data_IF_356578328911
#
_entry.id   IF_356578328911
#
_cell.length_a   1.000
_cell.length_b   1.000
_cell.length_c   1.000
_cell.angle_alpha   90.00
_cell.angle_beta   90.00
_cell.angle_gamma   90.00
#
_symmetry.space_group_name_H-M   'P 1'
#
loop_
_entity.id
_entity.type
_entity.pdbx_description
1 polymer ?
#
# COMPACT_ATOMS: atom_id res chain seq x y z
N UNK A 1 4.06 20.48 11.47
CA UNK A 1 4.06 18.66 11.97
C UNK A 1 4.97 17.65 12.21
N UNK A 2 6.17 17.82 12.79
CA UNK A 2 7.15 17.43 12.90
C UNK A 2 6.71 15.70 13.56
N UNK A 3 6.91 14.52 12.24
CA UNK A 3 7.02 13.51 12.26
C UNK A 3 8.38 12.99 13.13
N UNK A 4 7.95 12.55 14.63
CA UNK A 4 9.17 11.75 15.01
C UNK A 4 9.11 10.12 14.79
N UNK A 5 9.78 9.60 13.96
CA UNK A 5 9.88 8.27 13.50
C UNK A 5 11.05 8.11 15.05
N UNK A 6 10.77 7.38 15.76
CA UNK A 6 11.14 7.39 17.04
C UNK A 6 11.96 5.82 16.50
N UNK A 7 13.03 5.83 16.23
CA UNK A 7 14.63 4.68 17.06
C UNK A 7 15.50 5.37 16.19
N UNK A 8 16.19 6.38 16.64
CA UNK A 8 17.50 6.23 16.69
C UNK A 8 17.92 8.06 16.88
N UNK A 9 17.87 8.67 17.63
CA UNK A 9 18.31 10.18 17.72
C UNK A 9 19.05 11.18 16.95
N UNK A 10 18.78 11.14 15.50
CA UNK A 10 18.88 12.36 14.42
C UNK A 10 17.71 12.85 13.85
N UNK A 11 17.71 14.06 14.44
CA UNK A 11 16.87 15.18 14.17
C UNK A 11 16.75 15.17 12.40
N UNK A 12 16.08 14.21 12.20
CA UNK A 12 15.56 14.47 10.69
C UNK A 12 15.67 15.73 9.90
N UNK A 13 16.76 16.23 9.25
CA UNK A 13 17.01 17.44 8.52
C UNK A 13 15.24 17.96 7.70
N UNK A 14 14.54 19.04 7.22
CA UNK A 14 13.59 19.47 7.03
C UNK A 14 13.65 18.95 5.53
N UNK A 15 13.79 18.64 4.78
CA UNK A 15 13.65 18.08 3.50
C UNK A 15 13.88 16.31 2.69
N UNK A 16 13.08 15.48 4.07
CA UNK A 16 13.05 14.04 3.73
C UNK A 16 11.97 13.93 3.25
N UNK A 17 11.86 13.01 1.75
CA UNK A 17 11.49 12.64 0.57
C UNK A 17 11.26 10.79 0.78
N UNK A 18 9.96 10.67 0.60
CA UNK A 18 9.52 9.52 0.59
C UNK A 18 8.88 9.05 -0.87
N UNK A 19 9.33 8.00 -1.82
CA UNK A 19 8.91 7.26 -2.81
C UNK A 19 7.19 6.10 -2.15
N UNK A 20 6.63 6.24 -1.83
CA UNK A 20 5.34 5.45 -2.10
C UNK A 20 5.41 4.40 -3.31
N UNK A 21 5.55 3.48 -3.50
CA UNK A 21 5.13 2.62 -4.47
C UNK A 21 4.07 1.45 -4.47
N UNK A 22 2.98 1.60 -4.99
CA UNK A 22 1.98 0.14 -5.36
C UNK A 22 1.68 -0.91 -6.45
N UNK A 23 2.45 -1.95 -6.16
CA UNK A 23 2.91 -2.63 -7.70
C UNK A 23 1.43 -3.73 -7.66
N UNK A 24 0.48 -3.32 -6.96
CA UNK A 24 -0.46 -4.57 -7.66
C UNK A 24 -1.48 -3.89 -8.76
N UNK A 25 -2.42 -3.82 -8.92
CA UNK A 25 -3.53 -3.28 -9.36
C UNK A 25 -3.91 -2.07 -9.82
N UNK A 26 -4.06 -1.20 -10.57
CA UNK A 26 -3.29 0.13 -10.72
C UNK A 26 -2.07 0.82 -9.87
N UNK A 27 -1.13 0.31 -10.87
CA UNK A 27 0.43 0.08 -10.32
C UNK A 27 0.66 1.65 -10.11
N UNK A 28 0.72 2.35 -9.35
CA UNK A 28 0.75 3.67 -8.86
C UNK A 28 2.05 4.10 -8.01
N UNK A 29 2.57 6.02 -8.08
CA UNK A 29 3.60 5.99 -6.91
C UNK A 29 3.15 7.29 -6.28
N UNK A 30 3.83 7.39 -5.14
CA UNK A 30 3.05 8.66 -4.41
C UNK A 30 4.29 9.38 -3.82
N UNK A 31 4.95 10.88 -4.34
CA UNK A 31 5.95 11.10 -3.40
C UNK A 31 5.74 11.83 -2.71
N UNK A 32 6.09 11.94 -1.25
CA UNK A 32 6.52 12.62 -0.14
C UNK A 32 7.24 13.25 0.39
N UNK A 33 7.25 14.53 -0.01
CA UNK A 33 8.69 15.99 0.54
C UNK A 33 7.66 16.58 1.67
N UNK A 34 8.50 16.11 3.55
CA UNK A 34 8.42 17.17 4.37
C UNK A 34 6.59 16.74 4.87
N UNK A 35 6.57 15.41 4.68
CA UNK A 35 4.92 15.27 5.33
C UNK A 35 3.52 15.49 4.38
N UNK A 36 3.82 16.32 3.29
CA UNK A 36 2.83 16.39 2.57
C UNK A 36 2.98 15.46 0.92
N UNK A 37 2.20 15.77 0.22
CA UNK A 37 2.18 14.69 -0.80
C UNK A 37 2.98 15.89 -2.07
N UNK A 38 3.74 15.76 -2.70
CA UNK A 38 4.39 16.32 -3.41
C UNK A 38 3.64 15.79 -5.26
N UNK A 39 3.75 14.77 -5.46
CA UNK A 39 3.84 14.22 -6.80
C UNK A 39 2.59 12.69 -6.40
N UNK A 40 1.55 12.79 -7.04
CA UNK A 40 1.14 10.84 -7.56
C UNK A 40 0.45 10.82 -8.85
N UNK A 41 0.91 10.13 -9.28
CA UNK A 41 0.26 9.09 -10.62
C UNK A 41 -0.08 7.60 -10.37
N UNK A 42 -0.75 7.05 -11.28
CA UNK A 42 -1.00 5.89 -11.71
C UNK A 42 -0.43 5.53 -12.79
N UNK A 43 -0.22 4.02 -12.88
CA UNK A 43 0.04 4.10 -14.24
C UNK A 43 -0.44 4.12 -15.50
N UNK A 44 -1.73 4.18 -15.18
CA UNK A 44 -3.02 3.64 -16.16
C UNK A 44 -2.96 5.14 -17.37
N UNK A 45 -2.88 6.39 -15.94
CA UNK A 45 -2.92 6.97 -16.49
C UNK A 45 -1.59 7.86 -18.01
N UNK A 46 -0.63 7.04 -17.34
CA UNK A 46 0.36 7.29 -18.45
C UNK A 46 0.27 6.33 -19.82
N UNK A 47 0.22 5.05 -19.62
CA UNK A 47 -0.07 4.29 -20.74
C UNK A 47 -0.93 3.91 -20.85
N UNK A 48 -2.32 4.18 -20.18
CA UNK A 48 -3.39 4.08 -21.41
C UNK A 48 -4.00 2.76 -21.46
N UNK A 49 -3.55 2.03 -20.41
CA UNK A 49 -3.44 0.27 -20.31
C UNK A 49 -4.74 0.34 -18.92
N UNK A 50 -5.61 0.04 -18.88
CA UNK A 50 -6.62 -0.09 -17.73
C UNK A 50 -6.03 -1.31 -16.28
N UNK A 51 -5.54 -1.26 -15.11
CA UNK A 51 -4.67 -1.56 -14.55
C UNK A 51 -3.53 -2.11 -14.80
N UNK A 52 -2.60 -1.24 -15.11
CA UNK A 52 -1.30 -1.45 -15.71
C UNK A 52 -0.48 -1.81 -14.34
N UNK A 53 0.24 -2.07 -14.24
CA UNK A 53 1.37 -2.13 -13.25
C UNK A 53 2.99 -1.58 -13.34
N UNK A 54 2.89 -0.84 -14.56
CA UNK A 54 3.87 -0.43 -15.36
C UNK A 54 4.46 0.76 -14.28
N UNK A 55 5.54 0.39 -13.39
CA UNK A 55 5.92 1.42 -12.71
C UNK A 55 7.23 1.92 -12.88
N UNK A 56 7.70 1.52 -14.13
CA UNK A 56 8.98 1.82 -14.71
C UNK A 56 8.63 3.33 -15.38
N UNK A 57 7.53 3.46 -16.35
CA UNK A 57 7.14 4.55 -16.90
C UNK A 57 7.35 5.79 -16.29
N UNK A 58 6.72 5.72 -14.72
CA UNK A 58 5.98 6.29 -13.70
C UNK A 58 7.89 7.16 -13.00
N UNK A 59 8.54 6.43 -12.44
CA UNK A 59 9.70 6.06 -11.39
C UNK A 59 10.74 7.25 -12.34
N UNK A 60 10.73 7.33 -13.98
CA UNK A 60 12.01 8.42 -14.71
C UNK A 60 11.27 9.86 -13.95
N UNK A 61 10.42 10.37 -13.76
CA UNK A 61 9.90 11.47 -13.09
C UNK A 61 10.19 11.63 -11.55
N UNK A 62 10.86 10.87 -10.92
CA UNK A 62 10.90 10.71 -9.61
C UNK A 62 13.00 10.84 -8.92
N UNK A 63 13.03 12.22 -8.24
CA UNK A 63 14.30 12.54 -7.94
C UNK A 63 14.52 12.71 -6.93
N UNK A 64 15.45 12.61 -5.97
CA UNK A 64 15.93 12.68 -4.63
C UNK A 64 14.90 12.59 -3.67
N UNK A 65 15.13 11.04 -3.44
CA UNK A 65 14.54 10.34 -2.67
C UNK A 65 15.55 9.62 -1.29
N UNK A 66 14.84 9.60 -0.12
CA UNK A 66 15.68 9.48 0.80
C UNK A 66 15.58 7.91 0.98
N UNK A 67 13.88 7.56 1.18
CA UNK A 67 13.39 6.57 1.58
C UNK A 67 12.03 5.82 0.52
N UNK A 68 12.17 4.79 0.08
CA UNK A 68 11.26 3.90 -0.32
C UNK A 68 10.37 2.67 0.42
N UNK A 69 8.60 3.20 0.20
CA UNK A 69 7.77 2.38 0.43
C UNK A 69 7.17 1.63 -0.19
N UNK A 70 7.21 0.26 -0.10
CA UNK A 70 6.34 -0.52 -1.36
C UNK A 70 5.34 -1.40 -1.22
N UNK A 71 3.85 -1.47 -1.46
CA UNK A 71 2.93 -1.92 -0.38
C UNK A 71 2.23 -2.75 -1.73
N UNK A 72 1.99 -3.58 -1.69
CA UNK A 72 1.38 -4.84 -2.95
C UNK A 72 -0.07 -5.28 -2.73
N UNK A 73 -0.66 -5.73 -3.24
CA UNK A 73 -1.74 -6.50 -3.25
C UNK A 73 -1.43 -7.85 -3.26
N UNK A 74 -0.71 -8.99 -2.06
CA UNK A 74 -0.09 -10.30 -1.79
C UNK A 74 -0.95 -11.67 -2.60
N UNK A 75 -1.51 -11.35 -3.91
CA UNK A 75 -2.07 -12.22 -4.41
C UNK A 75 -1.54 -13.75 -5.12
N UNK A 76 -0.48 -13.90 -5.56
CA UNK A 76 0.29 -14.80 -6.35
C UNK A 76 2.18 -15.05 -5.83
N UNK A 77 1.79 -16.57 -5.55
CA UNK A 77 3.54 -16.82 -5.74
C UNK A 77 3.85 -16.06 -6.65
N UNK A 78 3.58 -15.90 -8.09
CA UNK A 78 4.43 -15.47 -9.27
C UNK A 78 4.28 -14.04 -8.94
N UNK A 79 3.70 -13.32 -9.00
CA UNK A 79 4.06 -11.31 -8.26
C UNK A 79 5.30 -11.27 -7.61
N UNK A 80 5.40 -11.92 -6.19
CA UNK A 80 7.02 -12.34 -6.14
C UNK A 80 8.20 -12.34 -6.96
N UNK A 81 7.90 -13.36 -8.22
CA UNK A 81 9.06 -13.90 -9.01
C UNK A 81 9.25 -12.18 -9.70
N UNK A 82 7.76 -11.61 -10.43
CA UNK A 82 8.09 -10.68 -11.34
C UNK A 82 8.81 -9.52 -11.10
N UNK A 83 7.90 -8.96 -9.79
CA UNK A 83 8.53 -7.35 -9.11
C UNK A 83 9.89 -7.41 -8.51
N UNK A 84 10.26 -8.73 -7.73
CA UNK A 84 11.32 -8.97 -6.73
C UNK A 84 12.97 -8.57 -7.92
N UNK A 85 12.96 -9.01 -9.14
CA UNK A 85 14.39 -8.38 -9.39
C UNK A 85 14.77 -7.68 -10.44
N UNK A 86 13.16 -6.74 -10.98
CA UNK A 86 14.02 -6.24 -12.35
C UNK A 86 13.15 -4.68 -12.31
N UNK A 87 12.13 -4.64 -11.80
CA UNK A 87 11.33 -3.65 -10.79
C UNK A 87 12.11 -2.85 -9.91
N UNK A 88 12.68 -3.65 -8.50
CA UNK A 88 13.44 -3.01 -7.53
C UNK A 88 15.35 -2.81 -7.83
N UNK A 89 15.41 -3.63 -8.64
CA UNK A 89 16.57 -3.47 -9.41
C UNK A 89 16.87 -1.96 -9.90
N UNK A 90 15.70 -1.34 -10.60
CA UNK A 90 15.61 -0.36 -11.26
C UNK A 90 15.89 0.48 -10.44
N UNK A 91 14.89 0.64 -9.30
CA UNK A 91 14.95 1.81 -7.71
C UNK A 91 16.53 1.81 -7.49
N UNK A 92 16.60 0.83 -7.10
CA UNK A 92 17.39 0.77 -6.17
C UNK A 92 19.04 1.51 -6.84
N UNK A 93 18.74 1.02 -8.29
CA UNK A 93 20.26 1.36 -9.18
C UNK A 93 19.69 3.03 -9.27
N UNK A 94 18.24 3.50 -9.40
CA UNK A 94 18.47 4.96 -9.38
C UNK A 94 18.31 6.07 -8.02
N UNK A 95 18.34 5.15 -6.72
CA UNK A 95 18.30 5.68 -6.01
C UNK A 95 19.20 4.82 -4.94
N UNK A 96 20.65 4.51 -4.98
CA UNK A 96 21.31 3.72 -4.04
C UNK A 96 21.21 3.90 -2.63
N UNK A 97 21.49 4.84 -2.57
CA UNK A 97 21.13 5.77 -0.89
C UNK A 97 20.07 5.50 -0.36
N UNK A 98 18.58 5.13 -1.04
CA UNK A 98 17.59 4.91 -0.50
C UNK A 98 17.07 3.80 0.76
N UNK A 99 16.99 3.97 1.88
CA UNK A 99 16.61 2.87 2.64
C UNK A 99 15.35 2.41 1.93
N UNK A 100 15.03 1.03 2.06
CA UNK A 100 14.23 0.68 1.86
C UNK A 100 13.02 0.38 2.92
N UNK A 101 11.70 0.30 2.45
CA UNK A 101 10.66 -0.81 3.49
C UNK A 101 9.73 -0.95 2.71
N UNK A 102 9.94 -2.63 3.12
CA UNK A 102 8.52 -3.61 2.58
C UNK A 102 7.49 -4.05 3.19
N UNK A 103 6.08 -3.52 2.98
CA UNK A 103 5.09 -3.42 3.44
C UNK A 103 4.30 -4.23 2.73
N UNK A 104 4.15 -5.07 2.01
CA UNK A 104 3.73 -6.11 0.77
C UNK A 104 2.79 -7.41 1.68
N UNK A 105 3.55 -7.67 2.89
CA UNK A 105 2.83 -8.24 3.65
C UNK A 105 2.10 -7.45 4.66
N UNK A 106 1.71 -5.99 4.55
CA UNK A 106 1.16 -5.19 5.85
C UNK A 106 0.13 -4.38 4.87
N UNK A 107 -0.41 -5.44 3.84
CA UNK A 107 -1.67 -4.94 2.98
C UNK A 107 -3.16 -3.92 3.91
N UNK A 108 -3.56 -4.27 4.90
CA UNK A 108 -4.71 -3.73 5.81
C UNK A 108 -3.75 -2.98 6.61
N UNK A 109 -2.81 -2.82 7.23
CA UNK A 109 -1.79 -1.45 7.73
C UNK A 109 -1.78 -0.56 6.57
N UNK A 110 -1.45 -0.72 5.27
CA UNK A 110 -1.33 0.39 4.42
C UNK A 110 -2.41 1.21 3.95
N UNK A 111 -3.60 0.01 4.02
CA UNK A 111 -5.15 0.72 3.60
C UNK A 111 -5.10 2.03 4.86
N UNK A 112 -4.96 1.47 6.51
CA UNK A 112 -5.35 2.42 7.50
C UNK A 112 -4.41 3.39 7.92
N UNK A 113 -2.87 3.56 7.02
CA UNK A 113 -2.11 4.88 7.39
C UNK A 113 -2.46 5.47 6.45
N UNK A 114 -2.89 5.08 5.16
CA UNK A 114 -3.67 6.04 3.93
C UNK A 114 -4.54 7.02 4.62
N UNK A 115 -5.87 5.91 5.42
CA UNK A 115 -6.62 6.82 5.31
C UNK A 115 -6.44 7.94 6.88
N UNK A 116 -5.78 7.27 8.01
CA UNK A 116 -5.44 7.92 9.16
C UNK A 116 -4.47 9.39 8.98
N UNK A 117 -3.40 9.21 8.34
CA UNK A 117 -2.66 10.44 8.19
C UNK A 117 -3.39 11.06 7.26
N UNK A 118 -4.31 11.14 6.52
CA UNK A 118 -4.78 12.26 5.78
C UNK A 118 -6.24 12.83 6.30
N UNK A 119 -6.75 11.24 7.46
CA UNK A 119 -7.59 12.45 7.99
C UNK A 119 -7.48 13.81 8.78
N UNK A 120 -5.84 13.84 8.78
CA UNK A 120 -6.22 14.80 10.52
C UNK A 120 -6.38 14.82 11.57
N UNK A 121 -7.04 13.55 12.26
CA UNK A 121 -7.35 13.51 13.00
C UNK A 121 -5.59 13.10 13.68
N UNK A 122 -5.46 13.00 15.45
CA UNK A 122 -4.81 12.91 16.44
C UNK A 122 -4.71 11.22 16.65
N UNK A 123 -5.64 10.91 16.68
CA UNK A 123 -6.37 9.59 17.40
C UNK A 123 -7.75 8.77 16.92
N UNK A 124 -7.87 7.93 16.66
CA UNK A 124 -8.58 7.27 15.54
C UNK A 124 -8.44 5.81 15.72
N UNK A 125 -9.96 4.94 15.60
CA UNK A 125 -10.14 3.82 15.19
C UNK A 125 -10.39 3.55 13.96
N UNK A 126 -8.96 2.71 13.22
CA UNK A 126 -9.34 2.55 11.65
C UNK A 126 -10.02 1.06 11.22
N UNK A 127 -10.88 1.09 10.84
CA UNK A 127 -11.65 -0.02 10.22
C UNK A 127 -11.20 -0.70 9.22
N UNK A 128 -10.32 -1.61 8.43
CA UNK A 128 -9.98 -2.18 7.22
C UNK A 128 -11.24 -3.10 7.09
N UNK A 129 -11.88 -2.90 5.81
CA UNK A 129 -13.02 -3.76 5.19
C UNK A 129 -12.41 -4.38 3.79
N UNK A 130 -11.66 -5.39 3.83
CA UNK A 130 -11.31 -5.99 2.19
C UNK A 130 -11.82 -7.44 2.10
N UNK A 131 -11.60 -7.26 0.77
CA UNK A 131 -12.35 -8.84 -0.08
C UNK A 131 -11.24 -9.74 -0.02
N UNK A 132 -9.80 -9.26 0.30
CA UNK A 132 -8.58 -9.81 -0.05
C UNK A 132 -7.19 -9.12 0.39
N UNK A 133 -7.14 -9.04 1.78
CA UNK A 133 -5.80 -8.37 2.62
C UNK A 133 -4.71 -9.31 2.14
N UNK A 134 -3.76 -9.11 3.09
CA UNK A 134 -2.24 -9.87 3.54
C UNK A 134 -2.75 -11.68 3.45
N UNK A 135 -1.66 -12.47 2.31
CA UNK A 135 -2.08 -14.06 2.76
C UNK A 135 -1.35 -14.08 3.82
N UNK A 136 -1.63 -14.78 4.82
CA UNK A 136 -0.68 -14.89 6.39
C UNK A 136 -0.59 -16.17 6.46
N UNK A 137 0.41 -17.11 7.39
CA UNK A 137 -0.38 -18.51 7.72
C UNK A 137 -1.48 -19.09 8.36
N UNK A 138 -2.43 -17.46 9.10
CA UNK A 138 -3.62 -17.49 9.57
C UNK A 138 -4.72 -17.69 8.45
N UNK A 139 -4.29 -17.12 7.26
CA UNK A 139 -4.83 -17.04 6.07
C UNK A 139 -5.32 -16.06 5.45
N UNK A 140 -6.26 -15.44 5.11
CA UNK A 140 -6.23 -14.61 3.78
C UNK A 140 -6.63 -13.06 5.13
N UNK A 141 -6.20 -12.17 5.28
CA UNK A 141 -6.90 -10.84 6.16
C UNK A 141 -8.24 -10.36 5.30
N UNK A 142 -9.34 -10.24 6.04
CA UNK A 142 -10.46 -9.66 5.29
C UNK A 142 -10.88 -8.44 5.80
N UNK A 143 -10.87 -8.62 7.71
CA UNK A 143 -11.20 -7.21 8.02
C UNK A 143 -9.81 -7.00 9.49
N UNK A 144 -9.73 -6.01 9.50
CA UNK A 144 -9.11 -5.33 10.91
C UNK A 144 -8.98 -4.10 11.77
N UNK A 145 -9.23 -3.90 12.64
CA UNK A 145 -9.49 -2.91 13.42
C UNK A 145 -7.79 -2.59 14.31
N UNK A 146 -7.57 -1.03 13.90
CA UNK A 146 -6.48 -0.86 14.80
C UNK A 146 -6.61 0.28 15.37
N UNK A 147 -6.00 -0.09 16.25
CA UNK A 147 -6.29 1.74 17.39
C UNK A 147 -4.96 2.38 17.36
N UNK A 148 -5.22 3.98 16.74
CA UNK A 148 -4.15 4.68 15.93
C UNK A 148 -4.51 5.66 16.96
N UNK A 149 -2.90 6.14 17.49
CA UNK A 149 -1.38 5.98 16.79
C UNK A 149 -0.87 5.38 16.96
N UNK A 150 -1.37 3.97 18.22
CA UNK A 150 -0.45 3.04 18.70
C UNK A 150 -0.39 2.05 18.13
N UNK A 151 -1.12 1.53 17.03
CA UNK A 151 -0.91 0.36 15.35
C UNK A 151 -1.13 -0.78 16.62
N UNK A 152 -1.68 -0.61 17.69
CA UNK A 152 -2.46 -1.75 18.39
C UNK A 152 -3.42 -2.39 17.22
N UNK A 153 -3.77 -3.64 17.95
CA UNK A 153 -4.97 -4.65 16.95
C UNK A 153 -5.95 -4.81 17.46
N UNK A 154 -7.09 -4.87 17.55
CA UNK A 154 -8.56 -4.65 18.29
C UNK A 154 -8.47 -5.63 17.97
N UNK A 155 -9.22 -6.09 17.09
CA UNK A 155 -9.60 -7.17 15.68
C UNK A 155 -9.19 -7.54 14.66
N UNK A 156 -8.74 -8.92 14.11
CA UNK A 156 -8.78 -9.32 12.88
C UNK A 156 -9.51 -10.27 12.54
N UNK A 157 -10.39 -10.86 11.77
CA UNK A 157 -10.70 -11.67 10.57
C UNK A 157 -10.06 -12.04 9.25
N UNK A 158 -9.63 -13.53 8.91
CA UNK A 158 -9.55 -14.33 8.18
C UNK A 158 -10.46 -14.77 7.53
N UNK A 159 -10.44 -14.61 5.92
CA UNK A 159 -11.46 -15.57 5.65
C UNK A 159 -11.38 -17.13 5.86
N UNK A 160 -11.95 -17.43 5.74
CA UNK A 160 -13.03 -19.13 5.63
C UNK A 160 -14.19 -19.31 4.76
N UNK A 161 -14.25 -20.57 4.65
CA UNK A 161 -15.64 -20.77 4.32
C UNK A 161 -17.07 -20.58 4.53
N UNK A 162 -17.09 -20.87 6.08
CA UNK A 162 -18.22 -20.54 6.60
C UNK A 162 -18.33 -18.86 6.80
N UNK A 163 -17.62 -17.55 6.20
CA UNK A 163 -17.38 -16.29 6.88
C UNK A 163 -16.54 -15.75 5.71
N UNK A 164 -16.88 -15.91 4.93
CA UNK A 164 -16.13 -14.87 3.65
C UNK A 164 -15.99 -13.49 4.32
N UNK A 165 -16.33 -12.45 4.85
CA UNK A 165 -16.39 -11.33 5.02
C UNK A 165 -17.11 -10.23 3.95
N UNK A 166 -17.30 -8.54 4.68
CA UNK A 166 -18.02 -7.98 4.24
C UNK A 166 -17.83 -7.84 2.30
N UNK A 167 -16.55 -8.10 2.60
CA UNK A 167 -15.82 -7.07 1.14
C UNK A 167 -15.62 -8.44 0.11
N UNK A 168 -15.82 -9.49 0.10
CA UNK A 168 -16.55 -11.10 -0.50
C UNK A 168 -17.72 -10.87 -0.65
N UNK A 169 -18.92 -10.55 0.28
CA UNK A 169 -19.98 -10.55 0.04
C UNK A 169 -20.37 -9.15 -0.97
N UNK A 170 -19.97 -8.53 -0.85
CA UNK A 170 -20.12 -6.82 -1.73
C UNK A 170 -19.98 -7.29 -3.06
N UNK A 171 -18.31 -8.01 -3.36
CA UNK A 171 -17.89 -8.63 -5.08
C UNK A 171 -19.10 -9.70 -5.41
N UNK A 172 -19.93 -10.49 -4.80
CA UNK A 172 -20.64 -11.78 -4.85
C UNK A 172 -22.24 -11.14 -5.12
N UNK A 173 -22.35 -9.71 -4.48
CA UNK A 173 -24.08 -9.06 -4.97
C UNK A 173 -23.17 -8.55 -5.97
N UNK A 174 -22.29 -7.58 -6.47
CA UNK A 174 -22.26 -6.79 -7.44
C UNK A 174 -22.46 -8.34 -8.55
N UNK A 175 -21.79 -9.47 -8.53
CA UNK A 175 -22.11 -10.45 -9.71
C UNK A 175 -23.02 -11.13 -9.91
N UNK A 176 -24.05 -11.02 -8.87
CA UNK A 176 -25.35 -11.44 -8.82
C UNK A 176 -26.26 -10.86 -9.73
N UNK A 177 -25.73 -8.95 -9.86
CA UNK A 177 -26.36 -8.08 -10.19
C UNK A 177 -26.45 -7.86 -11.35
N UNK A 178 -25.16 -8.71 -12.16
CA UNK A 178 -25.16 -8.53 -13.56
C UNK A 178 -23.50 -7.89 -13.87
N UNK A 179 -23.11 -7.25 -12.60
CA UNK A 179 -21.64 -6.99 -12.75
C UNK A 179 -20.42 -7.28 -12.82
N UNK A 180 -19.44 -6.99 -13.17
CA UNK A 180 -18.36 -7.90 -13.56
C UNK A 180 -17.68 -7.39 -12.15
N UNK A 181 -16.92 -8.98 -11.65
CA UNK A 181 -16.16 -9.08 -10.49
C UNK A 181 -15.32 -7.99 -10.07
N UNK A 182 -14.51 -7.74 -11.37
CA UNK A 182 -13.82 -6.74 -11.22
C UNK A 182 -14.11 -4.93 -11.21
N UNK A 183 -15.73 -4.64 -11.10
CA UNK A 183 -16.23 -3.61 -10.92
C UNK A 183 -16.75 -3.37 -9.38
N UNK A 184 -16.38 -4.70 -8.63
CA UNK A 184 -17.43 -4.40 -7.43
C UNK A 184 -16.41 -3.85 -6.31
#
# INVERSE_FOLDING_TARGET
MTFELHKSGKKISAKFSVLGLNLSNNGSICVMRDGKIDFYIESERVTRKKRDHAIRSLVKYVHDIDAIAISDSYWEKESKKLLSSLDISIIKNKFPDAKIYDYRSEHHKCHAASAFYNSGFKDAIAIVVDANGSKTDSGIEIETIYDLPSWKVLHKKYFNQDDVGIGKQWQQTCVNYGFHEEDA
#
